data_IF_653644769259
#
_entry.id   IF_653644769259
#
_cell.length_a   1.000
_cell.length_b   1.000
_cell.length_c   1.000
_cell.angle_alpha   90.00
_cell.angle_beta   90.00
_cell.angle_gamma   90.00
#
_symmetry.space_group_name_H-M   'P 1'
#
loop_
_entity.id
_entity.type
_entity.pdbx_description
1 polymer ?
#
# COMPACT_ATOMS: atom_id res chain seq x y z
N UNK A 1 -16.47 -23.63 -20.44
CA UNK A 1 -16.52 -23.49 -19.56
C UNK A 1 -16.21 -22.08 -19.08
N UNK A 2 -17.38 -21.20 -19.61
CA UNK A 2 -17.34 -19.38 -19.53
C UNK A 2 -16.68 -19.17 -18.25
N UNK A 3 -15.73 -19.00 -17.72
CA UNK A 3 -16.04 -18.20 -16.40
C UNK A 3 -16.39 -17.01 -15.93
N UNK A 4 -17.32 -16.60 -15.86
CA UNK A 4 -17.77 -15.13 -15.21
C UNK A 4 -16.90 -14.69 -14.59
N UNK A 5 -15.66 -13.50 -15.16
CA UNK A 5 -15.13 -12.86 -14.86
C UNK A 5 -15.18 -12.04 -13.68
N UNK A 6 -16.51 -11.93 -13.09
CA UNK A 6 -16.83 -10.55 -12.46
C UNK A 6 -17.62 -11.12 -11.14
N UNK A 7 -18.20 -12.27 -10.68
CA UNK A 7 -19.45 -12.44 -9.62
C UNK A 7 -19.70 -11.66 -8.72
N UNK A 8 -17.58 -11.54 -8.67
CA UNK A 8 -17.77 -10.97 -6.62
C UNK A 8 -17.27 -9.14 -6.55
N UNK A 9 -18.02 -8.44 -7.58
CA UNK A 9 -17.24 -6.92 -7.28
C UNK A 9 -18.28 -6.47 -6.23
N UNK A 10 -17.48 -5.65 -5.59
CA UNK A 10 -18.40 -4.48 -4.40
C UNK A 10 -18.49 -3.20 -5.06
N UNK A 11 -19.09 -2.91 -4.54
CA UNK A 11 -20.22 -1.68 -5.15
C UNK A 11 -19.81 -0.35 -3.65
N UNK A 12 -18.74 0.57 -3.40
CA UNK A 12 -18.81 1.31 -2.72
C UNK A 12 -20.03 2.19 -2.62
N UNK A 13 -20.91 2.16 -3.38
CA UNK A 13 -21.93 3.12 -2.99
C UNK A 13 -22.83 2.76 -2.24
N UNK A 14 -22.60 1.17 -1.67
CA UNK A 14 -23.24 0.76 -0.25
C UNK A 14 -22.93 0.88 0.92
N UNK A 15 -21.86 1.72 0.72
CA UNK A 15 -21.24 2.23 2.19
C UNK A 15 -21.55 3.42 2.39
N UNK A 16 -22.29 3.62 4.01
CA UNK A 16 -22.76 5.26 4.08
C UNK A 16 -22.01 5.81 3.75
N UNK A 17 -22.56 7.06 3.76
CA UNK A 17 -22.01 8.45 2.86
C UNK A 17 -20.98 9.10 3.81
N UNK A 18 -20.61 9.08 5.12
CA UNK A 18 -19.38 9.62 5.79
C UNK A 18 -18.28 8.29 5.37
N UNK A 19 -18.92 7.20 5.36
CA UNK A 19 -17.10 6.03 4.97
C UNK A 19 -16.99 6.02 3.53
N UNK A 20 -18.15 6.10 2.50
CA UNK A 20 -17.36 6.11 0.81
C UNK A 20 -16.71 6.95 0.59
N UNK A 21 -15.67 7.89 0.91
CA UNK A 21 -14.93 8.80 0.69
C UNK A 21 -13.28 7.79 0.88
N UNK A 22 -13.56 6.97 1.81
CA UNK A 22 -12.30 6.01 1.65
C UNK A 22 -12.09 4.95 0.86
N UNK A 23 -13.43 4.70 -0.11
CA UNK A 23 -13.90 3.53 -0.95
C UNK A 23 -13.13 4.10 -2.26
N UNK A 24 -13.78 5.55 -2.39
CA UNK A 24 -14.35 6.10 -3.76
C UNK A 24 -13.34 6.74 -4.09
N UNK A 25 -12.45 7.87 -3.53
CA UNK A 25 -11.31 7.90 -3.61
C UNK A 25 -10.13 7.58 -3.91
N UNK A 26 -10.02 6.93 -3.49
CA UNK A 26 -8.20 5.64 -3.61
C UNK A 26 -8.95 4.84 -5.26
N UNK A 27 -9.83 4.40 -5.09
CA UNK A 27 -10.38 3.95 -6.65
C UNK A 27 -10.40 5.17 -7.64
N UNK A 28 -10.94 5.83 -7.74
CA UNK A 28 -11.16 7.15 -8.81
C UNK A 28 -9.23 7.56 -8.85
N UNK A 29 -8.50 7.68 -7.67
CA UNK A 29 -6.91 8.26 -8.01
C UNK A 29 -6.55 7.14 -8.77
N UNK A 30 -6.81 5.74 -8.37
CA UNK A 30 -5.84 4.92 -9.06
C UNK A 30 -6.58 4.56 -10.53
N UNK A 31 -7.88 5.09 -10.80
CA UNK A 31 -8.84 4.85 -12.53
C UNK A 31 -7.19 5.80 -12.95
N UNK A 32 -7.17 7.13 -12.65
CA UNK A 32 -6.86 8.69 -13.28
C UNK A 32 -5.06 7.80 -13.15
N UNK A 33 -4.57 7.98 -12.33
CA UNK A 33 -3.37 7.65 -12.85
C UNK A 33 -2.59 6.44 -13.84
N UNK A 34 -3.71 5.26 -13.78
CA UNK A 34 -3.95 4.27 -15.36
C UNK A 34 -4.17 5.25 -16.50
N UNK A 35 -4.93 6.15 -16.46
CA UNK A 35 -5.47 6.75 -17.54
C UNK A 35 -4.21 8.06 -17.79
N UNK A 36 -3.65 8.65 -16.85
CA UNK A 36 -2.37 9.41 -16.88
C UNK A 36 -1.19 8.76 -17.70
N UNK A 37 -1.07 7.39 -17.22
CA UNK A 37 -0.44 6.27 -17.73
C UNK A 37 -0.03 5.78 -19.18
N UNK A 38 -1.29 5.51 -19.64
CA UNK A 38 -2.01 4.77 -20.80
C UNK A 38 -1.62 6.40 -21.77
N UNK A 39 -2.08 7.69 -21.55
CA UNK A 39 -1.71 8.96 -22.30
C UNK A 39 -0.19 9.14 -22.49
N UNK A 40 0.73 8.91 -21.60
CA UNK A 40 1.47 9.25 -21.45
C UNK A 40 2.48 8.29 -21.93
N UNK A 41 1.78 6.88 -22.71
CA UNK A 41 2.45 6.15 -22.84
C UNK A 41 2.01 6.08 -24.35
N UNK A 42 0.95 6.82 -24.70
CA UNK A 42 0.44 6.77 -26.15
C UNK A 42 -0.49 5.59 -25.85
N UNK A 43 -0.98 4.85 -25.16
CA UNK A 43 -1.92 3.71 -25.39
C UNK A 43 -3.44 3.60 -24.88
N UNK A 44 -3.88 4.74 -25.04
CA UNK A 44 -5.16 5.51 -24.33
C UNK A 44 -6.24 4.14 -25.32
N UNK A 45 -6.23 3.86 -26.02
CA UNK A 45 -6.98 2.59 -27.00
C UNK A 45 -7.47 1.35 -26.01
N UNK A 46 -5.95 1.27 -24.87
CA UNK A 46 -6.05 -0.13 -23.92
C UNK A 46 -6.84 -0.03 -22.78
N UNK A 47 -7.40 1.40 -22.65
CA UNK A 47 -8.19 2.27 -21.67
C UNK A 47 -9.45 0.73 -21.00
N UNK A 48 -10.51 0.12 -21.99
CA UNK A 48 -11.15 -0.70 -21.98
C UNK A 48 -11.11 -2.37 -21.55
N UNK A 49 -9.33 -2.18 -21.88
CA UNK A 49 -9.10 -3.74 -21.21
C UNK A 49 -8.37 -3.83 -19.79
N UNK A 50 -8.62 -2.75 -19.05
CA UNK A 50 -8.26 -2.63 -17.84
C UNK A 50 -9.79 -2.73 -16.92
N UNK A 51 -9.68 -3.12 -15.87
CA UNK A 51 -10.99 -3.45 -14.67
C UNK A 51 -10.03 -3.01 -13.56
N UNK A 52 -10.64 -2.29 -12.77
CA UNK A 52 -10.07 -2.54 -11.16
C UNK A 52 -10.98 -1.40 -10.59
N UNK A 53 -11.04 -2.61 -9.17
CA UNK A 53 -12.19 -2.25 -8.05
C UNK A 53 -11.89 -3.23 -7.23
N UNK A 54 -12.77 -3.11 -5.99
CA UNK A 54 -12.83 -3.41 -5.32
C UNK A 54 -13.61 -5.25 -5.02
N UNK A 55 -13.34 -6.15 -4.47
CA UNK A 55 -14.07 -7.49 -4.92
C UNK A 55 -14.33 -7.68 -3.01
N UNK A 56 -15.70 -8.42 -3.08
CA UNK A 56 -16.21 -9.13 -1.59
C UNK A 56 -15.11 -10.33 -1.22
N UNK A 57 -14.36 -10.82 -2.22
CA UNK A 57 -13.29 -11.86 -2.17
C UNK A 57 -12.51 -11.62 -0.75
N UNK A 58 -13.01 -12.82 0.48
CA UNK A 58 -11.56 -12.71 1.81
C UNK A 58 -10.49 -13.69 1.85
N UNK A 59 -10.25 -14.50 0.72
CA UNK A 59 -9.10 -14.78 0.36
C UNK A 59 -7.53 -14.15 -0.16
N UNK A 60 -7.67 -12.90 -0.34
CA UNK A 60 -6.46 -11.79 -0.95
C UNK A 60 -6.94 -10.89 -0.24
N UNK A 61 -5.84 -10.13 0.23
CA UNK A 61 -5.76 -8.86 -0.13
C UNK A 61 -5.88 -7.63 -1.37
N UNK A 62 -5.08 -7.78 -2.09
CA UNK A 62 -4.73 -7.09 -3.45
C UNK A 62 -4.30 -8.23 -4.68
N UNK A 63 -4.73 -8.04 -5.65
CA UNK A 63 -4.13 -8.56 -6.91
C UNK A 63 -4.08 -7.93 -8.10
N UNK A 64 -3.25 -8.39 -9.08
CA UNK A 64 -3.23 -7.98 -10.31
C UNK A 64 -2.47 -8.99 -11.47
N UNK A 65 -3.62 -8.89 -12.79
CA UNK A 65 -3.13 -10.58 -13.28
C UNK A 65 -3.71 -10.01 -14.57
N UNK A 66 -3.61 -10.68 -15.63
CA UNK A 66 -3.61 -10.68 -17.24
C UNK A 66 -5.14 -11.53 -18.10
N UNK A 67 -5.63 -11.87 -17.62
CA UNK A 67 -7.03 -12.55 -18.30
C UNK A 67 -7.08 -11.90 -20.07
N UNK A 68 -7.09 -13.11 -20.73
CA UNK A 68 -8.00 -12.73 -22.08
C UNK A 68 -7.71 -11.48 -22.83
N UNK A 69 -6.72 -11.39 -22.92
CA UNK A 69 -5.99 -9.62 -23.44
C UNK A 69 -6.70 -8.45 -22.44
N UNK A 70 -7.38 -8.65 -20.93
CA UNK A 70 -7.72 -7.51 -19.88
C UNK A 70 -6.99 -7.68 -18.87
N UNK A 71 -6.05 -6.96 -18.29
CA UNK A 71 -5.38 -6.01 -17.38
C UNK A 71 -6.50 -5.68 -16.04
N UNK A 72 -6.35 -7.24 -14.73
CA UNK A 72 -7.78 -6.86 -13.91
C UNK A 72 -6.68 -6.39 -12.38
N UNK A 73 -7.12 -5.55 -11.45
CA UNK A 73 -6.65 -5.27 -10.35
C UNK A 73 -7.72 -5.02 -9.34
N UNK A 74 -7.79 -6.35 -8.39
CA UNK A 74 -9.00 -6.15 -7.60
C UNK A 74 -8.17 -5.84 -5.96
N UNK A 75 -8.51 -5.05 -5.37
CA UNK A 75 -8.47 -4.82 -4.14
C UNK A 75 -9.31 -5.46 -3.20
N UNK A 76 -9.12 -6.11 -2.11
CA UNK A 76 -10.20 -6.50 -0.90
C UNK A 76 -11.49 -5.68 -0.36
N UNK A 77 -12.20 -5.19 -0.51
CA UNK A 77 -12.99 -4.43 0.25
C UNK A 77 -12.82 -4.52 1.08
N UNK A 78 -12.29 -5.20 2.11
CA UNK A 78 -11.62 -5.60 3.75
C UNK A 78 -10.51 -4.27 4.01
N UNK A 79 -9.60 -4.58 3.13
CA UNK A 79 -8.71 -3.78 2.93
C UNK A 79 -8.59 -2.33 3.45
N UNK A 80 -9.21 -1.46 2.61
CA UNK A 80 -9.84 0.02 3.49
C UNK A 80 -10.17 -0.05 4.41
N UNK A 81 -11.37 -0.62 5.07
CA UNK A 81 -11.86 -0.46 6.08
C UNK A 81 -10.99 -1.34 7.38
N UNK A 82 -10.26 -2.09 7.12
CA UNK A 82 -9.45 -2.78 8.44
C UNK A 82 -8.27 -1.68 8.72
N UNK A 83 -7.85 -0.79 7.29
CA UNK A 83 -6.80 -0.03 7.37
C UNK A 83 -7.28 1.47 8.16
N UNK A 84 -8.73 1.55 8.11
CA UNK A 84 -9.32 3.02 8.42
C UNK A 84 -9.34 2.74 9.92
N UNK A 85 -9.90 1.34 10.36
CA UNK A 85 -10.57 0.96 11.63
C UNK A 85 -9.18 0.69 12.78
N UNK A 86 -8.05 0.58 11.89
CA UNK A 86 -6.99 0.13 12.40
C UNK A 86 -6.50 1.93 12.97
N UNK A 87 -6.81 2.69 11.50
CA UNK A 87 -6.44 4.30 12.23
C UNK A 87 -7.15 5.40 12.93
N UNK A 88 -8.29 4.63 13.31
CA UNK A 88 -9.54 4.94 14.28
C UNK A 88 -8.77 4.56 15.33
N UNK A 89 -8.57 3.22 15.78
CA UNK A 89 -8.07 2.84 16.93
C UNK A 89 -7.23 3.55 17.42
N UNK A 90 -5.88 3.51 16.89
CA UNK A 90 -4.85 4.29 16.97
C UNK A 90 -5.00 5.89 17.88
N UNK A 91 -5.32 6.30 16.40
CA UNK A 91 -6.06 7.67 16.96
C UNK A 91 -6.67 8.23 18.01
N UNK A 92 -7.74 7.45 17.83
CA UNK A 92 -8.83 7.61 19.35
C UNK A 92 -8.10 7.37 20.86
N UNK A 93 -6.91 6.60 21.24
CA UNK A 93 -6.46 6.80 22.52
C UNK A 93 -4.96 7.91 22.27
N UNK A 94 -4.31 8.30 21.05
CA UNK A 94 -3.27 9.11 20.94
C UNK A 94 -2.92 9.53 19.40
N UNK A 95 -2.89 11.03 19.56
CA UNK A 95 -1.95 11.07 18.10
C UNK A 95 -0.12 10.58 18.16
N UNK A 96 -0.10 10.02 17.10
CA UNK A 96 1.70 9.23 17.57
C UNK A 96 2.41 10.07 16.87
N UNK A 97 2.11 11.10 16.60
CA UNK A 97 3.10 12.63 15.77
C UNK A 97 2.98 13.83 16.87
N UNK A 98 2.32 13.47 18.24
CA UNK A 98 2.66 14.79 18.81
C UNK A 98 3.60 14.82 19.52
N UNK A 99 4.43 15.71 19.34
CA UNK A 99 5.07 16.36 20.44
C UNK A 99 4.52 17.39 21.78
N UNK A 100 3.34 17.33 22.17
CA UNK A 100 3.06 18.06 23.16
C UNK A 100 2.86 17.00 24.51
N UNK A 101 3.85 17.66 25.36
CA UNK A 101 3.80 16.84 26.80
C UNK A 101 2.34 16.56 27.71
N UNK A 102 1.49 17.70 26.98
CA UNK A 102 -0.01 17.83 27.30
C UNK A 102 -0.87 16.64 26.95
N UNK A 103 -0.94 16.40 25.86
CA UNK A 103 -1.14 14.84 25.39
C UNK A 103 -0.56 13.08 25.85
N UNK A 104 -1.54 12.36 26.60
CA UNK A 104 -1.25 11.34 27.11
C UNK A 104 0.39 10.79 26.54
N UNK A 105 1.08 10.87 27.17
CA UNK A 105 2.65 10.02 26.62
C UNK A 105 2.07 8.51 26.00
N UNK A 106 3.03 8.56 24.82
CA UNK A 106 2.93 7.38 24.36
C UNK A 106 3.06 6.46 25.68
N UNK A 107 3.74 5.99 26.31
CA UNK A 107 4.18 5.00 26.99
C UNK A 107 2.93 4.47 28.18
N UNK A 108 1.78 4.84 28.12
CA UNK A 108 0.88 4.21 29.51
C UNK A 108 -0.08 2.89 28.82
N UNK A 109 -0.22 2.91 27.44
CA UNK A 109 -0.51 1.50 26.65
C UNK A 109 -0.31 0.13 26.76
N UNK A 110 -0.50 -0.64 27.26
CA UNK A 110 -0.23 -1.89 27.06
C UNK A 110 -0.07 -2.62 25.67
N UNK A 111 0.51 -3.76 25.18
CA UNK A 111 0.37 -4.39 24.05
C UNK A 111 -0.77 -5.51 24.45
N UNK A 112 -2.10 -4.82 23.60
CA UNK A 112 -3.13 -5.62 23.26
C UNK A 112 -4.19 -4.65 24.20
N UNK A 113 -4.23 -3.77 24.42
CA UNK A 113 -5.54 -2.57 24.75
C UNK A 113 -6.37 -2.84 23.80
N UNK A 114 -6.41 -2.83 22.31
CA UNK A 114 -6.65 -2.54 21.53
C UNK A 114 -7.56 -3.85 20.40
N UNK A 115 -9.00 -4.08 20.48
CA UNK A 115 -9.93 -5.22 20.23
C UNK A 115 -10.02 -5.09 18.20
N UNK A 116 -8.74 -5.41 17.86
CA UNK A 116 -8.76 -4.90 16.37
C UNK A 116 -9.22 -6.29 15.50
N UNK A 117 -10.79 -6.07 15.54
CA UNK A 117 -10.79 -7.63 14.56
C UNK A 117 -10.32 -7.60 13.53
N UNK A 118 -9.38 -8.42 13.29
CA UNK A 118 -7.97 -8.86 12.25
C UNK A 118 -9.10 -9.28 11.30
N UNK A 119 -10.09 -10.01 11.49
CA UNK A 119 -11.05 -10.34 9.97
C UNK A 119 -12.44 -9.89 9.86
N UNK A 120 -12.55 -9.36 8.85
CA UNK A 120 -14.38 -8.99 8.50
C UNK A 120 -14.86 -10.48 8.43
N UNK A 121 -15.57 -11.21 8.95
CA UNK A 121 -16.11 -12.23 8.93
C UNK A 121 -16.76 -12.33 8.20
N UNK A 122 -16.53 -12.80 6.82
CA UNK A 122 -17.46 -13.00 5.25
C UNK A 122 -18.20 -14.19 5.99
N UNK A 123 -19.89 -13.83 6.41
CA UNK A 123 -20.47 -14.35 6.88
C UNK A 123 -21.88 -14.01 5.23
N UNK A 124 -21.24 -14.93 4.31
CA UNK A 124 -22.06 -14.62 3.23
C UNK A 124 -21.70 -13.82 2.14
N UNK A 125 -21.45 -14.63 0.96
CA UNK A 125 -21.22 -14.22 -0.35
C UNK A 125 -21.47 -13.19 -0.87
N UNK A 126 -22.44 -11.72 0.21
CA UNK A 126 -23.38 -10.93 -0.35
C UNK A 126 -23.02 -9.48 -0.19
N UNK A 127 -22.55 -8.63 -1.04
CA UNK A 127 -21.95 -7.10 -0.91
C UNK A 127 -22.87 -6.77 0.15
N UNK A 128 -23.74 -6.40 0.44
CA UNK A 128 -24.62 -5.69 1.05
C UNK A 128 -24.42 -5.93 2.23
N UNK A 129 -24.22 -7.23 2.72
CA UNK A 129 -23.84 -8.09 4.07
C UNK A 129 -22.80 -7.75 4.23
N UNK A 130 -21.55 -7.27 3.41
CA UNK A 130 -20.33 -7.26 3.18
C UNK A 130 -20.60 -5.65 3.73
N UNK A 131 -21.03 -4.64 3.56
CA UNK A 131 -21.13 -3.14 3.08
C UNK A 131 -21.78 -3.00 4.90
N UNK A 132 -22.50 -3.68 5.15
CA UNK A 132 -23.70 -3.69 6.77
C UNK A 132 -22.18 -3.91 7.88
N UNK A 133 -21.38 -4.76 7.29
CA UNK A 133 -20.73 -5.02 8.30
C UNK A 133 -19.56 -4.14 8.58
N UNK A 134 -18.78 -3.70 7.69
CA UNK A 134 -18.11 -2.85 7.74
C UNK A 134 -18.73 -1.06 7.84
N UNK A 135 -19.43 -1.05 7.68
CA UNK A 135 -20.17 -0.02 8.58
C UNK A 135 -20.32 -0.23 10.05
N UNK A 136 -21.02 -0.98 10.49
CA UNK A 136 -20.57 -1.84 11.30
C UNK A 136 -19.60 -1.35 12.38
N UNK A 137 -18.97 -1.87 11.90
CA UNK A 137 -17.14 -1.94 12.45
C UNK A 137 -16.56 -0.43 12.97
N UNK A 138 -16.74 0.23 11.01
CA UNK A 138 -15.98 1.53 11.36
C UNK A 138 -16.93 2.62 12.00
N UNK A 139 -18.18 2.40 12.56
CA UNK A 139 -19.13 2.96 13.26
C UNK A 139 -18.49 2.89 15.24
N UNK A 140 -18.17 1.32 15.06
CA UNK A 140 -17.60 1.61 16.71
C UNK A 140 -16.42 2.02 16.85
N UNK A 141 -15.70 1.52 15.99
CA UNK A 141 -14.10 2.28 16.20
C UNK A 141 -13.94 3.90 16.13
N UNK A 142 -15.44 4.35 15.59
CA UNK A 142 -14.85 5.94 15.14
C UNK A 142 -14.64 6.60 16.40
N UNK A 143 -13.11 7.59 16.63
CA UNK A 143 -12.88 8.07 17.45
C UNK A 143 -13.80 9.50 17.40
N UNK A 144 -13.98 10.22 18.39
CA UNK A 144 -15.27 11.10 18.96
C UNK A 144 -14.63 12.45 18.32
N UNK A 145 -13.48 12.68 17.71
CA UNK A 145 -12.98 14.16 17.82
C UNK A 145 -13.05 14.14 16.65
N UNK A 146 -13.26 15.19 16.50
CA UNK A 146 -13.17 15.46 13.97
C UNK A 146 -11.47 15.24 13.90
N UNK A 147 -10.99 15.96 14.50
CA UNK A 147 -9.80 15.93 13.70
C UNK A 147 -8.93 14.51 13.75
N UNK A 148 -9.39 13.42 14.83
CA UNK A 148 -8.89 12.27 14.74
C UNK A 148 -9.67 11.98 13.41
N UNK A 149 -10.88 11.49 13.27
CA UNK A 149 -11.53 11.06 12.10
C UNK A 149 -10.81 11.41 10.83
N UNK A 150 -10.45 13.05 10.35
CA UNK A 150 -10.17 13.59 9.49
C UNK A 150 -8.73 12.96 9.10
N UNK A 151 -7.50 12.37 10.42
CA UNK A 151 -6.13 12.35 10.20
C UNK A 151 -6.20 10.62 9.52
N UNK A 152 -7.19 9.91 10.79
CA UNK A 152 -7.44 8.74 9.99
C UNK A 152 -7.77 8.33 8.73
N UNK A 153 -8.74 9.15 7.69
CA UNK A 153 -9.18 9.06 6.57
C UNK A 153 -7.62 8.94 6.29
N UNK A 154 -7.51 10.57 5.83
CA UNK A 154 -6.25 10.80 4.91
C UNK A 154 -5.04 9.39 4.77
N UNK A 155 -4.87 8.81 6.28
CA UNK A 155 -3.83 7.92 6.44
C UNK A 155 -4.37 6.66 5.82
N UNK A 156 -5.49 6.02 5.87
CA UNK A 156 -6.28 5.34 5.12
C UNK A 156 -6.07 5.41 3.95
N UNK A 157 -6.71 6.51 3.32
CA UNK A 157 -6.45 6.93 1.92
C UNK A 157 -5.25 6.82 0.89
N UNK A 158 -4.41 7.56 2.12
CA UNK A 158 -2.80 7.16 1.43
C UNK A 158 -1.96 5.36 1.69
N UNK A 159 -2.68 4.96 2.62
CA UNK A 159 -2.24 3.33 2.68
C UNK A 159 -2.98 2.79 1.68
N UNK A 160 -4.26 2.78 1.09
CA UNK A 160 -4.90 2.57 0.28
C UNK A 160 -4.70 2.78 -1.54
N UNK A 161 -4.33 3.71 -1.50
CA UNK A 161 -3.68 4.55 -2.90
C UNK A 161 -2.76 3.66 -2.66
N UNK A 162 -1.79 3.30 -2.12
CA UNK A 162 -0.45 2.84 -2.16
C UNK A 162 -0.55 1.40 -2.29
N UNK A 163 -1.81 0.53 -2.17
CA UNK A 163 -1.80 -0.47 -2.91
C UNK A 163 -2.63 -0.85 -3.84
N UNK A 164 -3.73 -0.12 -4.56
CA UNK A 164 -3.82 0.28 -5.74
C UNK A 164 -2.43 0.29 -6.69
N UNK A 165 -1.53 1.48 -6.17
CA UNK A 165 -0.56 1.99 -7.16
C UNK A 165 0.66 0.82 -6.80
N UNK A 166 0.95 0.07 -5.94
CA UNK A 166 1.55 -1.39 -6.05
C UNK A 166 0.88 -2.38 -7.23
N UNK A 167 -0.37 -2.60 -7.35
CA UNK A 167 -1.18 -3.69 -8.38
C UNK A 167 -0.78 -2.92 -10.00
N UNK A 168 -0.67 -1.39 -10.02
CA UNK A 168 -0.79 -1.30 -11.00
C UNK A 168 0.92 -0.89 -11.39
N UNK A 169 1.53 -1.09 -10.69
CA UNK A 169 3.52 -1.01 -10.54
C UNK A 169 3.34 -2.71 -11.25
N UNK A 170 3.00 -3.55 -10.95
CA UNK A 170 2.97 -5.19 -11.44
C UNK A 170 2.89 -4.77 -12.80
N UNK A 171 1.46 -4.23 -13.27
CA UNK A 171 1.11 -4.56 -14.72
C UNK A 171 1.69 -3.48 -15.45
N UNK A 172 2.41 -2.08 -14.84
CA UNK A 172 3.22 -1.43 -15.87
C UNK A 172 4.63 -1.56 -16.15
N UNK A 173 5.22 -2.73 -15.04
CA UNK A 173 6.38 -3.04 -15.39
C UNK A 173 6.04 -4.20 -16.56
N UNK A 174 5.23 -5.23 -16.84
CA UNK A 174 4.78 -6.26 -17.25
C UNK A 174 4.89 -7.09 -16.82
N UNK A 175 5.01 -7.70 -14.94
CA UNK A 175 5.30 -8.59 -14.43
C UNK A 175 3.96 -9.45 -14.64
N UNK A 176 3.13 -8.62 -14.73
CA UNK A 176 1.93 -9.67 -14.97
C UNK A 176 1.58 -10.58 -16.48
N UNK A 177 2.27 -9.68 -17.48
CA UNK A 177 2.03 -10.01 -19.10
C UNK A 177 3.46 -11.06 -19.02
N UNK A 178 4.24 -11.55 -18.10
CA UNK A 178 5.56 -12.46 -18.33
C UNK A 178 4.61 -13.68 -17.68
N UNK A 179 3.67 -13.67 -16.64
CA UNK A 179 3.40 -14.38 -15.98
C UNK A 179 2.30 -15.47 -16.99
N UNK A 180 1.44 -14.62 -17.54
CA UNK A 180 0.61 -14.71 -18.44
C UNK A 180 1.20 -15.96 -19.51
N UNK A 181 2.23 -14.88 -20.09
CA UNK A 181 3.03 -16.07 -21.55
C UNK A 181 3.65 -17.10 -20.87
N UNK A 182 3.82 -17.39 -19.83
CA UNK A 182 4.43 -18.87 -19.13
C UNK A 182 3.44 -19.72 -19.00
N UNK A 183 2.09 -19.35 -19.49
CA UNK A 183 0.99 -20.16 -19.56
C UNK A 183 0.40 -20.92 -18.07
N UNK A 184 0.99 -20.34 -16.74
CA UNK A 184 0.86 -20.95 -15.82
C UNK A 184 0.36 -19.07 -15.05
N UNK A 185 -1.13 -19.59 -14.93
CA UNK A 185 -2.02 -19.02 -13.70
C UNK A 185 -3.13 -18.25 -14.19
N UNK A 186 -4.25 -18.81 -13.57
CA UNK A 186 -5.42 -18.25 -13.22
C UNK A 186 -4.77 -18.01 -11.53
N UNK A 187 -4.41 -16.39 -11.68
CA UNK A 187 -4.31 -15.78 -10.17
C UNK A 187 -5.24 -15.46 -9.35
N UNK A 188 -5.86 -16.76 -9.02
CA UNK A 188 -6.73 -16.36 -7.69
C UNK A 188 -5.57 -16.74 -6.12
N UNK A 189 -4.74 -17.37 -6.51
CA UNK A 189 -3.71 -16.99 -5.04
C UNK A 189 -2.58 -16.84 -5.37
N UNK A 190 -1.79 -16.00 -4.59
CA UNK A 190 -0.20 -15.70 -5.05
C UNK A 190 0.09 -16.52 -4.38
N UNK A 191 -0.24 -17.68 -3.48
CA UNK A 191 0.15 -18.71 -2.33
C UNK A 191 0.35 -19.88 -3.07
N UNK A 192 -0.34 -20.20 -4.21
CA UNK A 192 -0.27 -21.50 -5.14
C UNK A 192 0.90 -21.15 -6.29
N UNK A 193 1.06 -19.97 -6.80
CA UNK A 193 2.00 -19.81 -7.78
C UNK A 193 3.95 -20.27 -7.52
N UNK A 194 4.29 -21.27 -6.27
CA UNK A 194 5.41 -21.07 -5.69
C UNK A 194 6.48 -21.76 -6.99
N UNK A 195 5.93 -22.23 -7.92
CA UNK A 195 6.30 -23.44 -8.72
C UNK A 195 6.84 -22.30 -9.99
N UNK A 196 6.67 -21.23 -10.42
CA UNK A 196 6.71 -20.87 -11.67
C UNK A 196 7.65 -19.35 -12.17
N UNK A 197 7.95 -19.13 -10.56
CA UNK A 197 8.86 -17.91 -10.89
C UNK A 197 10.04 -18.29 -9.89
N UNK A 198 11.47 -18.36 -10.13
CA UNK A 198 12.20 -18.18 -8.75
C UNK A 198 11.82 -17.05 -7.57
N UNK A 199 12.01 -17.29 -6.04
CA UNK A 199 11.83 -16.61 -5.41
C UNK A 199 12.57 -15.54 -5.37
N UNK A 200 13.52 -15.68 -5.59
CA UNK A 200 14.68 -13.70 -5.74
C UNK A 200 14.03 -13.11 -6.73
N UNK A 201 13.45 -13.44 -7.82
CA UNK A 201 12.89 -12.59 -8.77
C UNK A 201 11.61 -12.11 -8.55
N UNK A 202 10.54 -13.11 -8.05
CA UNK A 202 9.46 -12.31 -7.33
C UNK A 202 9.45 -11.56 -6.46
N UNK A 203 10.34 -11.52 -5.49
CA UNK A 203 11.10 -10.96 -4.74
C UNK A 203 11.30 -9.47 -5.03
N UNK A 204 12.38 -9.36 -6.25
CA UNK A 204 12.66 -7.91 -6.75
C UNK A 204 11.58 -7.28 -7.64
N UNK A 205 10.37 -8.31 -8.23
CA UNK A 205 9.27 -7.71 -8.70
C UNK A 205 8.39 -7.04 -7.91
N UNK A 206 8.29 -7.56 -6.45
CA UNK A 206 7.67 -7.03 -5.45
C UNK A 206 8.35 -5.54 -4.82
N UNK A 207 9.60 -5.75 -4.84
CA UNK A 207 10.21 -3.88 -4.20
C UNK A 207 10.22 -2.93 -5.40
N UNK A 208 10.21 -3.61 -7.03
CA UNK A 208 9.81 -2.35 -8.10
C UNK A 208 8.52 -2.27 -8.18
N UNK A 209 7.93 -3.14 -7.92
CA UNK A 209 5.86 -2.79 -7.30
C UNK A 209 5.93 -1.30 -6.25
N UNK A 210 6.50 -1.45 -5.21
CA UNK A 210 6.56 -0.66 -4.22
C UNK A 210 7.33 0.87 -4.26
N UNK A 211 8.48 0.39 -5.82
CA UNK A 211 9.32 2.12 -5.56
C UNK A 211 8.07 3.04 -6.76
N UNK A 212 7.66 1.91 -7.93
CA UNK A 212 6.79 2.54 -8.44
C UNK A 212 5.15 3.18 -7.45
N UNK A 213 5.18 2.59 -6.68
CA UNK A 213 3.67 2.53 -6.11
C UNK A 213 4.34 3.91 -5.08
N UNK A 214 5.50 4.24 -4.36
CA UNK A 214 5.41 5.15 -4.00
C UNK A 214 6.07 6.40 -4.76
N UNK A 215 6.37 6.14 -5.35
CA UNK A 215 6.42 7.75 -6.65
C UNK A 215 4.92 8.02 -6.92
N UNK A 216 4.18 7.12 -6.91
CA UNK A 216 2.94 7.42 -7.45
C UNK A 216 2.06 8.02 -6.27
N UNK A 217 2.21 7.20 -5.09
CA UNK A 217 1.07 8.16 -4.29
C UNK A 217 1.89 9.29 -3.68
N UNK A 218 3.17 9.18 -3.63
CA UNK A 218 3.94 10.63 -3.37
C UNK A 218 3.61 11.81 -4.39
N UNK A 219 3.93 11.40 -5.34
CA UNK A 219 2.83 12.84 -6.89
C UNK A 219 1.42 12.84 -6.27
N UNK A 220 0.83 12.13 -6.47
CA UNK A 220 -0.48 11.90 -6.01
C UNK A 220 -0.55 13.17 -4.89
N UNK A 221 -0.27 13.06 -3.29
CA UNK A 221 0.44 13.68 -1.87
C UNK A 221 0.91 15.32 -2.86
N UNK A 222 1.52 15.37 -3.34
CA UNK A 222 2.45 16.87 -3.34
C UNK A 222 2.37 17.66 -4.74
N UNK A 223 1.81 16.93 -6.10
CA UNK A 223 1.55 17.56 -7.40
C UNK A 223 0.71 18.44 -7.15
N UNK A 224 -0.41 18.06 -7.07
CA UNK A 224 -1.70 19.11 -7.42
C UNK A 224 -1.75 19.71 -5.98
N UNK A 225 -2.08 21.16 -6.00
CA UNK A 225 -2.06 22.03 -5.04
C UNK A 225 -3.55 22.01 -3.85
N UNK A 226 -4.47 21.25 -4.43
CA UNK A 226 -6.06 21.28 -3.43
C UNK A 226 -5.41 19.83 -2.84
N UNK A 227 -5.09 19.11 -3.31
CA UNK A 227 -4.56 17.32 -3.17
C UNK A 227 -3.68 18.03 -1.75
N UNK A 228 -2.87 18.60 -2.01
CA UNK A 228 -1.64 18.88 -1.05
C UNK A 228 -2.16 19.71 0.09
N UNK A 229 -2.91 20.60 0.14
CA UNK A 229 -3.72 22.07 1.34
C UNK A 229 -4.41 20.54 1.64
N UNK A 230 -5.01 19.84 1.43
CA UNK A 230 -5.81 18.90 2.13
C UNK A 230 -5.05 17.86 2.70
N UNK A 231 -4.03 17.50 2.30
CA UNK A 231 -3.34 16.41 2.90
C UNK A 231 -2.76 17.04 4.38
N UNK A 232 -1.82 18.52 3.89
CA UNK A 232 -1.50 19.24 5.21
C UNK A 232 -2.47 19.50 6.26
N UNK A 233 -3.62 20.25 5.65
CA UNK A 233 -4.67 20.59 6.83
C UNK A 233 -5.02 19.00 7.59
N UNK A 234 -5.20 17.70 6.57
CA UNK A 234 -6.10 16.72 7.57
C UNK A 234 -5.51 16.03 8.36
N UNK A 235 -3.76 15.74 7.98
CA UNK A 235 -3.03 15.09 8.42
C UNK A 235 -2.09 16.43 9.71
N UNK A 236 -2.26 17.59 9.91
CA UNK A 236 -2.03 18.38 11.09
C UNK A 236 -0.66 19.11 10.75
N UNK A 237 -0.47 19.42 9.46
CA UNK A 237 0.79 19.61 9.42
C UNK A 237 1.45 21.30 8.81
N UNK A 238 0.11 21.68 9.03
CA UNK A 238 0.15 23.19 8.76
C UNK A 238 0.87 24.23 9.26
N UNK A 239 1.27 23.69 10.30
CA UNK A 239 2.24 24.38 11.66
C UNK A 239 3.76 23.67 11.43
N UNK A 240 4.37 22.87 11.28
CA UNK A 240 5.24 22.42 10.65
C UNK A 240 5.98 23.14 10.00
N UNK A 241 7.10 23.41 10.55
CA UNK A 241 8.68 23.84 10.31
C UNK A 241 9.13 23.42 8.98
N UNK A 242 8.54 21.91 8.34
CA UNK A 242 8.34 21.81 7.15
C UNK A 242 7.99 20.77 6.47
N UNK A 243 6.27 21.32 6.35
CA UNK A 243 4.82 20.73 6.25
C UNK A 243 5.25 19.48 5.00
N UNK A 244 6.61 19.34 4.16
CA UNK A 244 6.84 18.58 2.86
C UNK A 244 7.40 17.14 3.74
N UNK A 245 8.43 17.50 4.48
CA UNK A 245 9.24 16.41 5.05
C UNK A 245 8.05 15.68 6.02
N UNK A 246 7.90 16.44 6.60
CA UNK A 246 6.26 15.88 7.82
C UNK A 246 5.15 14.85 7.22
N UNK A 247 4.81 15.38 5.45
CA UNK A 247 3.76 14.59 5.05
C UNK A 247 4.79 13.55 4.37
N UNK A 248 5.85 13.11 4.02
CA UNK A 248 6.88 12.54 3.54
C UNK A 248 6.90 11.36 4.97
N UNK A 249 7.02 11.46 6.13
CA UNK A 249 6.86 10.89 7.26
C UNK A 249 5.37 10.38 7.57
N UNK A 250 4.46 10.79 7.19
CA UNK A 250 3.15 10.35 7.37
C UNK A 250 2.79 9.38 6.07
N UNK A 251 3.19 9.71 5.34
CA UNK A 251 3.25 8.75 3.91
C UNK A 251 4.09 7.26 4.71
N UNK A 252 5.35 7.14 4.88
CA UNK A 252 6.01 6.30 5.33
C UNK A 252 5.08 5.45 6.36
N UNK A 253 4.80 6.33 7.67
CA UNK A 253 3.78 5.69 8.55
C UNK A 253 2.81 4.96 7.81
N UNK A 254 1.61 5.45 7.33
CA UNK A 254 0.90 4.85 6.92
C UNK A 254 1.08 3.78 5.65
N UNK A 255 2.11 3.74 5.05
CA UNK A 255 2.42 2.42 4.29
C UNK A 255 2.71 1.69 4.72
N UNK A 256 3.76 2.00 6.30
CA UNK A 256 3.79 0.81 7.29
C UNK A 256 3.13 -0.31 7.46
N UNK A 257 1.91 0.35 8.28
CA UNK A 257 0.43 -0.57 8.61
C UNK A 257 0.19 -1.20 7.13
N UNK A 258 0.57 -1.01 6.12
CA UNK A 258 -0.20 -2.02 4.80
C UNK A 258 0.85 -3.16 4.99
N UNK A 259 2.29 -3.08 5.11
CA UNK A 259 2.95 -4.13 5.18
C UNK A 259 3.07 -4.87 6.36
N UNK A 260 2.56 -4.33 7.42
CA UNK A 260 2.32 -5.04 8.56
C UNK A 260 1.16 -5.60 8.57
N UNK A 261 -0.03 -5.03 8.23
CA UNK A 261 -1.80 -5.93 7.41
C UNK A 261 -0.98 -7.13 6.74
N UNK A 262 -0.70 -6.81 5.86
CA UNK A 262 -0.37 -7.89 4.84
C UNK A 262 0.59 -8.70 5.33
N UNK A 263 1.60 -8.46 5.87
CA UNK A 263 2.61 -9.57 6.43
C UNK A 263 2.24 -10.37 7.14
N UNK A 264 1.16 -10.00 8.18
CA UNK A 264 1.06 -11.26 9.43
C UNK A 264 1.09 -12.62 9.30
N UNK A 265 0.89 -13.61 8.13
CA UNK A 265 1.02 -14.28 8.23
C UNK A 265 2.55 -15.23 8.35
N UNK A 266 3.15 -14.19 8.09
CA UNK A 266 5.36 -14.69 7.95
C UNK A 266 5.61 -14.14 9.63
N UNK A 267 5.42 -15.22 10.33
CA UNK A 267 6.39 -15.30 11.85
C UNK A 267 8.07 -15.53 11.33
N UNK A 268 8.07 -15.32 10.66
CA UNK A 268 9.89 -16.08 10.29
C UNK A 268 9.65 -15.76 8.82
N UNK A 269 11.06 -15.01 8.51
CA UNK A 269 11.79 -14.44 7.21
C UNK A 269 11.96 -15.71 6.26
N UNK A 270 10.48 -15.96 5.25
CA UNK A 270 10.74 -16.95 4.73
C UNK A 270 11.60 -16.77 3.49
N UNK A 271 12.81 -17.20 3.61
CA UNK A 271 13.64 -16.56 2.86
C UNK A 271 13.81 -17.42 1.22
N UNK A 272 12.87 -18.59 1.40
CA UNK A 272 12.09 -19.42 -0.47
C UNK A 272 10.49 -18.55 -0.49
N UNK A 273 10.36 -17.71 0.38
CA UNK A 273 9.10 -16.70 -0.49
C UNK A 273 9.36 -16.14 -1.39
N UNK A 274 7.69 -15.85 -2.10
CA UNK A 274 7.49 -15.07 -3.12
C UNK A 274 7.74 -13.90 -2.87
N UNK A 275 7.24 -13.06 -1.65
CA UNK A 275 7.10 -11.49 -1.04
C UNK A 275 8.58 -11.25 -0.24
N UNK A 276 9.27 -9.94 -0.42
CA UNK A 276 10.23 -10.13 0.62
C UNK A 276 9.49 -9.85 2.08
N UNK A 277 10.18 -9.99 3.10
CA UNK A 277 9.60 -9.77 4.29
C UNK A 277 9.62 -8.36 4.37
N UNK A 278 8.59 -7.71 5.43
CA UNK A 278 8.22 -6.59 5.91
C UNK A 278 9.28 -5.63 6.56
N UNK A 279 10.01 -6.29 7.41
CA UNK A 279 11.48 -5.44 7.71
C UNK A 279 11.81 -4.91 5.85
N UNK A 280 12.26 -5.55 5.33
CA UNK A 280 13.13 -5.32 3.90
C UNK A 280 12.18 -4.27 3.08
N UNK A 281 10.61 -4.46 3.09
CA UNK A 281 9.99 -3.72 2.45
C UNK A 281 9.93 -2.28 3.14
N UNK A 282 9.82 -2.39 4.73
CA UNK A 282 10.08 -0.79 5.34
C UNK A 282 11.32 -0.22 5.11
N UNK A 283 12.24 -0.93 5.32
CA UNK A 283 13.61 -0.52 5.28
C UNK A 283 13.37 0.38 3.41
N UNK A 284 12.97 -0.52 2.67
CA UNK A 284 13.45 0.22 1.18
C UNK A 284 12.25 1.22 1.60
N UNK A 285 11.14 1.13 2.05
CA UNK A 285 10.30 2.23 1.90
C UNK A 285 11.23 3.57 2.59
N UNK A 286 11.32 3.61 3.49
CA UNK A 286 12.51 4.76 4.74
C UNK A 286 13.56 4.88 3.08
N UNK A 287 14.28 4.09 2.43
CA UNK A 287 15.17 4.69 1.23
C UNK A 287 14.80 5.11 0.24
N UNK A 288 13.69 5.02 -0.05
CA UNK A 288 12.57 5.77 -1.03
C UNK A 288 12.71 7.14 -0.89
N UNK A 289 11.33 7.50 -0.05
CA UNK A 289 11.65 8.17 0.77
C UNK A 289 12.60 9.22 1.01
N UNK A 290 13.85 8.95 1.70
CA UNK A 290 14.70 9.31 1.69
C UNK A 290 15.30 10.32 0.31
N UNK A 291 15.64 9.46 -0.45
CA UNK A 291 15.83 9.60 -2.09
C UNK A 291 15.12 10.40 -2.99
N UNK A 292 13.68 10.31 -2.32
CA UNK A 292 12.95 11.63 -3.08
C UNK A 292 13.09 12.71 -2.36
N UNK A 293 13.36 12.77 -1.27
CA UNK A 293 13.06 13.99 -0.26
C UNK A 293 14.61 14.49 -0.85
N UNK A 294 15.74 13.97 -0.60
CA UNK A 294 17.38 14.38 -1.12
C UNK A 294 16.94 14.98 -2.51
N UNK A 295 16.33 14.41 -3.18
CA UNK A 295 16.28 14.99 -5.17
C UNK A 295 15.15 16.59 -4.73
N UNK A 296 14.38 16.43 -4.18
CA UNK A 296 13.43 17.76 -4.27
C UNK A 296 13.67 19.06 -2.95
N UNK A 297 14.82 18.77 -2.36
CA UNK A 297 15.06 19.56 -0.79
C UNK A 297 16.16 19.30 -0.94
N UNK A 298 17.32 19.61 -0.97
CA UNK A 298 18.85 19.94 -1.56
C UNK A 298 19.23 20.47 -0.06
N UNK A 299 18.94 19.84 1.31
CA UNK A 299 19.96 19.73 2.65
C UNK A 299 18.39 19.50 4.05
N UNK A 300 18.94 18.83 4.80
CA UNK A 300 19.88 17.41 5.47
C UNK A 300 19.80 16.53 4.91
N UNK A 301 20.48 15.57 4.65
CA UNK A 301 20.15 14.31 4.39
C UNK A 301 19.70 13.21 5.70
N UNK A 302 20.26 13.55 6.82
CA UNK A 302 20.67 13.39 8.32
C UNK A 302 18.66 13.37 8.87
N UNK A 303 18.00 14.55 8.68
CA UNK A 303 16.51 15.15 9.10
C UNK A 303 15.79 14.38 8.34
N UNK A 304 16.04 13.85 6.98
CA UNK A 304 15.14 12.98 6.04
C UNK A 304 14.95 11.50 6.70
N UNK A 305 16.08 11.49 6.98
CA UNK A 305 16.18 10.12 7.26
C UNK A 305 15.61 9.62 8.78
N UNK A 306 15.94 11.19 9.39
CA UNK A 306 15.43 10.99 11.05
C UNK A 306 13.74 10.72 11.00
N UNK A 307 13.10 11.63 10.43
CA UNK A 307 11.82 12.25 10.30
C UNK A 307 11.07 10.84 9.59
N UNK A 308 11.49 9.88 8.57
CA UNK A 308 11.04 8.69 8.01
C UNK A 308 11.30 7.16 8.76
N UNK A 309 12.44 7.62 9.32
CA UNK A 309 12.83 6.81 10.79
C UNK A 309 11.67 7.10 11.72
N UNK A 310 11.76 7.62 12.35
CA UNK A 310 10.63 8.14 13.35
C UNK A 310 9.89 7.68 13.01
N UNK A 311 8.67 8.42 11.80
CA UNK A 311 7.45 7.92 11.77
C UNK A 311 7.49 6.60 11.37
N UNK A 312 8.42 5.76 11.17
CA UNK A 312 8.41 4.19 11.39
C UNK A 312 8.20 3.33 12.31
N UNK A 313 9.12 4.33 13.10
CA UNK A 313 9.13 3.68 14.89
C UNK A 313 7.31 3.97 15.67
N UNK A 314 6.91 4.99 15.13
CA UNK A 314 5.88 5.30 15.56
C UNK A 314 4.68 4.31 15.25
N UNK A 315 4.85 3.71 13.74
CA UNK A 315 3.69 3.02 13.37
C UNK A 315 4.30 1.21 14.16
N UNK A 316 5.33 1.02 14.17
CA UNK A 316 5.81 -0.05 15.19
C UNK A 316 4.99 -0.04 16.39
N UNK A 317 5.59 0.90 17.09
CA UNK A 317 4.98 1.29 18.47
C UNK A 317 3.42 1.00 19.11
N UNK A 318 2.61 1.67 17.83
CA UNK A 318 1.69 1.73 17.43
C UNK A 318 0.79 0.40 17.43
N UNK A 319 1.32 -0.44 16.07
CA UNK A 319 1.62 -2.01 15.80
C UNK A 319 1.54 -2.54 17.03
N UNK A 320 2.27 -2.56 17.91
CA UNK A 320 2.99 -3.77 18.66
C UNK A 320 1.66 -3.20 20.17
N UNK A 321 0.88 -2.28 19.88
CA UNK A 321 0.05 -1.73 21.02
C UNK A 321 -1.15 -2.67 20.97
N UNK A 322 -1.58 -2.94 19.28
CA UNK A 322 -2.85 -3.70 19.42
C UNK A 322 -2.91 -5.51 19.47
N UNK A 323 -1.84 -5.66 20.62
CA UNK A 323 -1.33 -6.65 20.56
C UNK A 323 -0.67 -7.79 19.35
N UNK A 324 0.05 -7.14 18.75
CA UNK A 324 0.60 -7.60 17.38
C UNK A 324 2.24 -7.43 17.21
N UNK A 325 2.75 -8.84 17.80
CA UNK A 325 4.38 -8.53 17.76
C UNK A 325 4.98 -8.26 16.14
N UNK A 326 5.56 -7.35 16.41
CA UNK A 326 6.47 -7.38 14.87
C UNK A 326 7.87 -7.61 15.47
N UNK A 327 8.63 -8.64 14.61
CA UNK A 327 9.75 -9.00 14.68
C UNK A 327 10.87 -9.92 15.79
N UNK A 328 9.81 -10.59 16.77
CA UNK A 328 10.13 -11.28 17.76
C UNK A 328 11.10 -12.89 17.83
N UNK A 329 10.88 -13.16 16.26
CA UNK A 329 11.34 -14.34 16.06
C UNK A 329 12.48 -14.12 14.79
N UNK A 330 12.38 -13.47 14.18
CA UNK A 330 12.46 -13.00 12.31
C UNK A 330 13.66 -12.48 12.01
N UNK A 331 14.90 -12.88 12.71
CA UNK A 331 16.60 -12.35 12.24
C UNK A 331 17.25 -13.60 11.94
N UNK A 332 17.71 -13.49 10.56
CA UNK A 332 18.48 -14.43 9.89
C UNK A 332 19.01 -13.08 8.65
N UNK A 333 18.28 -12.34 8.39
CA UNK A 333 19.13 -11.31 7.78
C UNK A 333 19.59 -9.86 8.63
N UNK A 334 20.94 -9.60 8.69
CA UNK A 334 21.27 -8.67 9.93
C UNK A 334 20.74 -6.97 8.90
N UNK A 335 20.78 -5.70 9.77
CA UNK A 335 20.02 -4.45 9.02
C UNK A 335 21.35 -4.25 8.36
N UNK A 336 22.86 -4.76 9.02
CA UNK A 336 23.93 -4.96 8.27
C UNK A 336 23.90 -5.47 6.26
N UNK A 337 22.99 -6.29 6.10
CA UNK A 337 22.90 -6.92 4.73
C UNK A 337 22.43 -6.25 4.03
N UNK A 338 21.55 -5.07 4.43
CA UNK A 338 20.35 -4.30 3.56
C UNK A 338 21.09 -3.16 3.03
N UNK A 339 22.12 -3.05 2.60
CA UNK A 339 23.09 -1.91 1.84
C UNK A 339 22.98 -2.92 0.64
N UNK A 340 23.27 -4.01 0.95
CA UNK A 340 24.05 -5.68 -0.07
C UNK A 340 22.62 -5.84 -0.58
N UNK A 341 21.75 -6.17 -0.28
CA UNK A 341 20.31 -6.56 -0.11
C UNK A 341 19.81 -5.66 -1.73
N UNK A 342 19.67 -4.13 -0.61
CA UNK A 342 19.08 -3.20 -1.79
C UNK A 342 19.67 -2.84 -2.86
N UNK A 343 21.14 -2.63 -2.93
CA UNK A 343 22.15 -2.77 -3.84
C UNK A 343 22.00 -4.22 -4.77
N UNK A 344 21.68 -4.97 -4.54
CA UNK A 344 21.47 -6.45 -5.12
C UNK A 344 20.41 -6.33 -5.91
N UNK A 345 19.09 -5.85 -4.98
CA UNK A 345 17.74 -5.89 -5.57
C UNK A 345 17.17 -4.61 -6.39
N UNK A 346 18.71 -3.82 -6.31
CA UNK A 346 18.44 -2.16 -7.60
C UNK A 346 19.32 -2.96 -8.91
N UNK A 347 20.49 -3.55 -8.13
CA UNK A 347 21.38 -4.13 -9.83
C UNK A 347 20.04 -5.22 -10.38
N UNK A 348 19.53 -5.87 -9.88
CA UNK A 348 18.72 -7.08 -10.13
C UNK A 348 17.27 -6.21 -11.03
N UNK A 349 17.23 -5.11 -10.62
CA UNK A 349 15.73 -4.62 -10.71
C UNK A 349 16.24 -3.42 -12.30
N UNK A 350 17.66 -3.18 -12.23
CA UNK A 350 18.42 -2.44 -13.38
C UNK A 350 18.56 -3.54 -14.44
N UNK A 351 18.59 -4.91 -14.25
CA UNK A 351 18.77 -5.93 -14.76
C UNK A 351 17.40 -6.38 -15.60
N UNK A 352 17.12 -6.65 -14.83
CA UNK A 352 15.14 -6.99 -14.78
C UNK A 352 14.63 -5.62 -15.86
N UNK A 353 14.49 -4.21 -15.66
CA UNK A 353 14.45 -3.30 -16.30
C UNK A 353 15.23 -3.00 -17.75
N UNK A 354 16.31 -3.92 -18.11
CA UNK A 354 16.60 -3.67 -19.47
C UNK A 354 16.15 -4.89 -19.84
N UNK A 355 15.76 -6.17 -19.29
CA UNK A 355 15.64 -7.40 -20.20
C UNK A 355 13.72 -7.33 -20.21
N UNK A 356 13.29 -6.55 -19.76
CA UNK A 356 11.71 -6.11 -19.16
C UNK A 356 11.45 -4.88 -19.94
N UNK A 357 12.59 -4.29 -20.44
CA UNK A 357 12.12 -3.09 -21.37
C UNK A 357 11.97 -3.38 -22.96
N UNK A 358 11.61 -4.59 -23.19
CA UNK A 358 11.05 -4.89 -24.67
C UNK A 358 9.33 -5.59 -23.64
N UNK A 359 8.81 -5.68 -22.92
CA UNK A 359 8.01 -5.83 -22.31
C UNK A 359 6.94 -5.11 -21.54
N UNK A 360 8.00 -4.04 -21.13
CA UNK A 360 7.38 -2.74 -20.02
C UNK A 360 7.03 -2.12 -20.92
N UNK A 361 5.74 -1.45 -21.17
CA UNK A 361 4.75 -0.42 -22.26
C UNK A 361 5.87 0.81 -22.45
N UNK A 362 6.41 0.97 -23.10
CA UNK A 362 7.00 1.71 -24.07
C UNK A 362 8.68 1.37 -24.30
N UNK A 363 8.94 1.10 -25.66
CA UNK A 363 9.04 1.75 -27.05
C UNK A 363 9.13 1.36 -27.92
N UNK A 364 8.04 2.39 -28.95
CA UNK A 364 7.95 1.34 -30.30
C UNK A 364 9.20 1.73 -30.71
N UNK A 365 9.10 0.43 -31.60
CA UNK A 365 10.52 0.37 -32.27
C UNK A 365 10.57 1.47 -33.67
N UNK A 366 11.20 2.95 -33.45
CA UNK A 366 11.50 3.20 -34.48
C UNK A 366 12.38 2.58 -35.29
N UNK A 367 11.88 1.49 -35.99
CA UNK A 367 12.90 1.21 -37.19
C UNK A 367 11.88 2.05 -38.71
N UNK A 368 13.34 3.15 -38.61
CA UNK A 368 13.26 3.76 -40.43
C UNK A 368 14.00 2.27 -40.71
#
# INVERSE_FOLDING_TARGET
MEYDIHPNRFDPALISEPLRPVFARPLDVAQRTLEAILVATNNTRLASEFDIGYTIEADFNACAYALDGRHIIDVSAATPALLLALFFEVLGSTNPFSTSPDEPPVDDAQPGDFLFPQFLAAADQDDIHLASAIDTVLRDAMPPEKWQRLMALALAELATVFVFSHEIGHIVLGHTGILADQRNLALMELRSTRESVPGRVSRAWELAADQSAFGMVWSYAVKNRRTRTRFLHYLRLESASDPILELAGRLCYAISFVFFLLGQNLSEVDAQGSHPSTLVRVTFLIALAQSILEEKHPSPGDRAYEVVTQAHNFAEAAWNRLGLEFGKNSFNERIEDLPLAVTRSQRHMDQVRRRLGAYAWARPSTRR
#
